data_IF_925546606534
#
_entry.id   IF_925546606534
#
_cell.length_a   1.000
_cell.length_b   1.000
_cell.length_c   1.000
_cell.angle_alpha   90.00
_cell.angle_beta   90.00
_cell.angle_gamma   90.00
#
_symmetry.space_group_name_H-M   'P 1'
#
loop_
_entity.id
_entity.type
_entity.pdbx_description
1 polymer ?
#
# COMPACT_ATOMS: atom_id res chain seq x y z
N UNK A 1 20.51 -16.74 16.59
CA UNK A 1 20.09 -16.59 14.93
C UNK A 1 20.71 -15.35 14.78
N UNK A 2 21.87 -14.95 14.08
CA UNK A 2 22.19 -13.44 13.64
C UNK A 2 21.50 -12.51 12.49
N UNK A 3 21.79 -11.38 12.73
CA UNK A 3 21.17 -10.35 12.03
C UNK A 3 21.44 -10.39 10.55
N UNK A 4 22.30 -10.61 10.38
CA UNK A 4 23.16 -10.89 8.86
C UNK A 4 22.11 -12.05 8.32
N UNK A 5 21.96 -13.08 8.81
CA UNK A 5 21.25 -14.48 8.48
C UNK A 5 19.80 -14.03 8.07
N UNK A 6 18.70 -13.16 8.60
CA UNK A 6 17.93 -12.68 8.55
C UNK A 6 17.83 -11.88 7.12
N UNK A 7 18.87 -10.75 7.03
CA UNK A 7 18.95 -10.04 6.21
C UNK A 7 19.08 -11.06 4.80
N UNK A 8 19.70 -11.63 4.83
CA UNK A 8 20.01 -12.69 4.06
C UNK A 8 19.06 -13.35 3.22
N UNK A 9 18.51 -14.20 4.05
CA UNK A 9 16.94 -14.54 3.70
C UNK A 9 16.46 -14.11 3.64
N UNK A 10 15.85 -12.74 3.45
CA UNK A 10 14.84 -11.62 3.38
C UNK A 10 15.03 -11.56 1.97
N UNK A 11 16.67 -10.97 1.90
CA UNK A 11 17.24 -11.13 -0.48
C UNK A 11 17.18 -12.14 -0.77
N UNK A 12 16.82 -13.16 -0.22
CA UNK A 12 16.45 -14.68 -1.24
C UNK A 12 15.18 -14.52 -1.66
N UNK A 13 14.45 -13.49 -1.02
CA UNK A 13 12.91 -13.61 -0.86
C UNK A 13 12.70 -12.56 -2.04
N UNK A 14 13.48 -11.77 -1.76
CA UNK A 14 13.42 -10.71 -3.05
C UNK A 14 13.92 -10.96 -4.62
N UNK A 15 15.13 -12.17 -4.30
CA UNK A 15 15.35 -12.70 -5.79
C UNK A 15 14.04 -13.34 -6.29
N UNK A 16 13.71 -14.19 -5.62
CA UNK A 16 12.24 -14.61 -6.02
C UNK A 16 11.09 -14.46 -6.59
N UNK A 17 11.37 -13.33 -6.10
CA UNK A 17 10.23 -12.09 -6.49
C UNK A 17 10.49 -11.76 -7.98
N UNK A 18 11.38 -11.61 -8.09
CA UNK A 18 12.00 -11.13 -9.37
C UNK A 18 11.77 -12.44 -11.01
N UNK A 19 11.62 -13.65 -10.24
CA UNK A 19 11.52 -14.64 -10.81
C UNK A 19 10.41 -15.30 -10.98
N UNK A 20 8.96 -14.28 -10.12
CA UNK A 20 7.44 -14.94 -9.95
C UNK A 20 7.28 -15.72 -8.90
N UNK A 21 8.18 -16.17 -8.57
CA UNK A 21 8.00 -17.43 -7.60
C UNK A 21 7.44 -16.59 -6.04
N UNK A 22 6.23 -16.36 -5.89
CA UNK A 22 5.91 -15.82 -4.93
C UNK A 22 5.95 -16.41 -3.76
N UNK A 23 4.92 -18.06 -3.47
CA UNK A 23 5.18 -19.01 -2.94
C UNK A 23 6.59 -19.23 -1.92
N UNK A 24 7.27 -19.31 -2.72
CA UNK A 24 8.33 -19.56 -2.42
C UNK A 24 9.05 -18.31 -1.76
N UNK A 25 8.90 -17.50 -2.07
CA UNK A 25 9.45 -16.03 -1.57
C UNK A 25 8.57 -16.01 0.11
N UNK A 26 7.57 -16.23 0.17
CA UNK A 26 6.83 -16.26 1.12
C UNK A 26 7.40 -16.78 2.61
N UNK A 27 7.91 -17.99 1.93
CA UNK A 27 8.71 -18.84 2.79
C UNK A 27 9.77 -18.13 3.91
N UNK A 28 10.40 -17.29 2.65
CA UNK A 28 11.67 -16.59 3.20
C UNK A 28 11.69 -15.24 4.10
N UNK A 29 10.50 -14.68 3.33
CA UNK A 29 10.17 -13.69 4.13
C UNK A 29 9.64 -14.17 5.83
N UNK A 30 8.93 -14.65 6.14
CA UNK A 30 8.15 -15.91 7.10
C UNK A 30 9.39 -15.72 8.01
N UNK A 31 10.24 -16.98 7.88
CA UNK A 31 11.91 -17.13 8.30
C UNK A 31 12.47 -15.92 9.11
N UNK A 32 12.51 -14.57 8.07
CA UNK A 32 12.96 -13.49 8.37
C UNK A 32 12.98 -12.51 9.38
N UNK A 33 11.25 -12.73 9.65
CA UNK A 33 10.63 -12.36 10.80
C UNK A 33 10.67 -13.60 11.40
N UNK A 34 10.37 -14.19 11.70
CA UNK A 34 11.06 -15.63 12.68
C UNK A 34 12.64 -15.56 13.75
N UNK A 35 13.42 -14.89 12.78
CA UNK A 35 14.52 -14.54 13.49
C UNK A 35 14.43 -13.11 14.15
N UNK A 36 13.83 -12.06 13.08
CA UNK A 36 13.93 -10.65 13.83
C UNK A 36 12.90 -10.17 13.43
N UNK A 37 11.78 -10.34 14.66
CA UNK A 37 10.18 -9.79 14.42
C UNK A 37 10.46 -8.68 14.58
N UNK A 38 11.32 -7.78 14.58
CA UNK A 38 11.11 -6.06 15.08
C UNK A 38 11.66 -5.63 13.99
N UNK A 39 12.51 -6.36 12.62
CA UNK A 39 13.16 -5.67 11.53
C UNK A 39 11.41 -5.09 11.03
N UNK A 40 11.49 -3.82 10.36
CA UNK A 40 10.07 -3.31 9.63
C UNK A 40 9.85 -3.87 8.05
N UNK A 41 11.28 -3.68 8.00
CA UNK A 41 11.48 -3.75 6.23
C UNK A 41 10.81 -5.55 6.04
N UNK A 42 11.19 -6.40 6.53
CA UNK A 42 10.58 -7.59 6.43
C UNK A 42 9.35 -7.69 6.40
N UNK A 43 8.43 -6.92 6.73
CA UNK A 43 6.78 -6.46 6.93
C UNK A 43 6.75 -6.18 5.31
N UNK A 44 7.30 -5.21 5.54
CA UNK A 44 6.84 -4.43 4.02
C UNK A 44 7.49 -5.89 2.79
N UNK A 45 8.38 -6.03 2.83
CA UNK A 45 8.74 -7.40 1.64
C UNK A 45 7.97 -8.04 1.44
N UNK A 46 7.17 -8.70 2.49
CA UNK A 46 6.21 -9.73 2.96
C UNK A 46 5.13 -9.11 2.05
N UNK A 47 4.54 -7.99 2.39
CA UNK A 47 3.77 -7.38 1.78
C UNK A 47 3.40 -7.23 0.49
N UNK A 48 4.72 -7.08 -0.09
CA UNK A 48 5.20 -6.41 -1.48
C UNK A 48 4.83 -7.89 -1.97
N UNK A 49 5.25 -9.22 -1.75
CA UNK A 49 4.78 -10.40 -2.09
C UNK A 49 3.73 -10.77 -2.19
N UNK A 50 2.86 -10.87 -1.36
CA UNK A 50 1.21 -10.99 -1.01
C UNK A 50 0.85 -10.15 -2.05
N UNK A 51 0.55 -8.91 -2.57
CA UNK A 51 0.29 -7.92 -2.97
C UNK A 51 0.31 -8.11 -4.56
N UNK A 52 1.97 -8.49 -4.94
CA UNK A 52 2.08 -9.05 -6.23
C UNK A 52 1.62 -10.76 -6.60
N UNK A 53 0.96 -11.34 -5.70
CA UNK A 53 -0.04 -12.41 -5.42
C UNK A 53 -0.99 -12.38 -5.27
N UNK A 54 -1.39 -10.96 -5.42
CA UNK A 54 -2.76 -10.83 -5.56
C UNK A 54 -3.64 -11.34 -3.97
N UNK A 55 -2.99 -11.13 -3.13
CA UNK A 55 -3.54 -11.65 -1.42
C UNK A 55 -3.71 -10.22 -1.21
N UNK A 56 -4.45 -9.10 -1.60
CA UNK A 56 -4.40 -8.25 -1.30
C UNK A 56 -5.32 -8.21 0.10
N UNK A 57 -5.97 -8.86 0.93
CA UNK A 57 -6.29 -8.88 2.22
C UNK A 57 -4.85 -9.40 3.51
N UNK A 58 -4.15 -10.26 3.09
CA UNK A 58 -2.86 -10.48 3.70
C UNK A 58 -1.82 -9.32 3.14
N UNK A 59 -1.77 -8.80 2.24
CA UNK A 59 -0.89 -7.49 1.67
C UNK A 59 -1.00 -6.50 2.44
N UNK A 60 -1.99 -6.38 2.91
CA UNK A 60 -2.95 -5.01 3.89
C UNK A 60 -2.23 -4.76 5.24
N UNK A 61 -2.54 -6.07 5.82
CA UNK A 61 -2.01 -6.69 7.13
C UNK A 61 -0.71 -6.30 7.53
N UNK A 62 -0.23 -7.03 6.40
CA UNK A 62 1.91 -6.86 6.57
C UNK A 62 2.21 -5.55 6.05
N UNK A 63 1.62 -5.13 5.30
CA UNK A 63 1.86 -3.59 5.35
C UNK A 63 1.42 -2.59 6.51
N UNK A 64 0.51 -2.75 7.38
CA UNK A 64 -0.05 -1.99 8.27
C UNK A 64 1.41 -2.38 9.48
N UNK A 65 1.79 -3.72 9.73
CA UNK A 65 2.54 -4.37 10.74
C UNK A 65 3.68 -3.56 10.34
N UNK A 66 4.05 -3.40 9.00
CA UNK A 66 5.73 -2.54 9.23
C UNK A 66 5.59 -1.01 9.86
N UNK A 67 4.65 -0.63 9.20
CA UNK A 67 4.03 0.61 9.52
C UNK A 67 3.90 0.81 11.92
N UNK A 68 3.39 -0.04 11.79
CA UNK A 68 3.30 -0.36 13.68
C UNK A 68 4.58 -0.30 14.25
N UNK A 69 5.57 -1.25 13.34
CA UNK A 69 6.98 -1.46 14.44
C UNK A 69 7.94 0.06 13.21
N UNK A 70 7.66 1.04 12.99
CA UNK A 70 8.57 2.24 12.88
C UNK A 70 8.38 2.30 11.31
N UNK A 71 8.15 1.64 10.66
CA UNK A 71 7.90 1.71 8.85
C UNK A 71 7.75 3.02 8.42
N UNK A 72 8.58 3.76 7.80
CA UNK A 72 8.56 4.86 7.26
C UNK A 72 8.53 5.16 5.47
N UNK A 73 7.82 4.76 5.23
CA UNK A 73 8.44 4.66 3.56
C UNK A 73 7.14 4.94 2.74
N UNK A 74 7.11 5.77 1.78
CA UNK A 74 6.31 6.01 1.24
C UNK A 74 5.51 4.98 0.06
N UNK A 75 6.22 4.07 0.00
CA UNK A 75 5.81 3.16 -1.03
C UNK A 75 5.22 2.15 0.12
N UNK A 76 4.96 2.68 1.08
CA UNK A 76 4.46 1.58 1.80
C UNK A 76 3.00 1.82 2.07
N UNK A 77 2.69 2.89 1.83
CA UNK A 77 1.50 3.72 2.11
C UNK A 77 0.92 3.54 0.95
N UNK A 78 1.35 3.44 -0.21
CA UNK A 78 0.85 3.76 -1.69
C UNK A 78 0.35 2.09 -1.77
N UNK A 79 1.05 0.89 -1.28
CA UNK A 79 1.22 -0.41 -1.57
C UNK A 79 -0.22 -0.60 -0.65
N UNK A 80 0.05 -0.02 0.55
CA UNK A 80 -1.66 -0.01 1.76
C UNK A 80 -2.22 0.12 1.25
N UNK A 81 -2.80 1.50 0.34
CA UNK A 81 -3.75 1.71 -0.23
C UNK A 81 -4.18 1.34 -1.85
N UNK A 82 -3.49 0.65 -2.60
CA UNK A 82 -3.59 -0.04 -3.10
C UNK A 82 -4.18 -1.33 -2.81
N UNK A 83 -3.65 -2.27 -1.87
CA UNK A 83 -3.74 -3.78 -1.23
C UNK A 83 -5.46 -3.38 -0.55
N UNK A 84 -5.43 -2.15 0.11
CA UNK A 84 -6.89 -2.12 1.04
C UNK A 84 -7.74 -1.64 -0.24
N UNK A 85 -7.84 -0.86 -1.55
CA UNK A 85 -8.82 -0.85 -2.18
C UNK A 85 -9.18 -2.26 -2.82
N UNK A 86 -8.28 -3.04 -3.85
CA UNK A 86 -8.32 -4.32 -4.57
C UNK A 86 -9.09 -4.42 -3.40
N UNK A 87 -8.94 -4.75 -1.97
CA UNK A 87 -9.59 -5.89 -0.91
C UNK A 87 -10.88 -5.20 -0.62
N UNK A 88 -12.01 -4.11 -1.01
CA UNK A 88 -12.72 -3.32 -1.01
C UNK A 88 -12.45 -2.55 0.49
N UNK A 89 -11.66 -2.85 1.27
CA UNK A 89 -12.06 -1.94 2.68
C UNK A 89 -11.52 -0.52 1.93
N UNK A 90 -12.46 0.28 1.81
CA UNK A 90 -12.93 1.24 1.52
C UNK A 90 -12.63 2.66 2.43
N UNK A 91 -13.63 1.78 3.61
CA UNK A 91 -13.67 2.92 4.90
C UNK A 91 -12.29 2.79 5.89
N UNK A 92 -11.14 2.12 5.48
CA UNK A 92 -10.14 1.76 6.37
C UNK A 92 -8.91 2.89 5.11
N UNK A 93 -8.98 2.51 4.14
CA UNK A 93 -8.47 3.30 2.96
C UNK A 93 -8.58 4.90 3.01
N UNK A 94 -9.65 5.43 3.59
CA UNK A 94 -9.93 6.74 3.59
C UNK A 94 -9.11 7.28 4.82
N UNK A 95 -8.57 6.54 5.78
CA UNK A 95 -8.01 6.98 7.15
C UNK A 95 -6.53 7.04 7.03
N UNK A 96 -5.87 5.99 5.99
CA UNK A 96 -4.37 5.96 5.87
C UNK A 96 -3.53 7.24 6.02
N UNK A 97 -2.50 7.62 6.56
CA UNK A 97 -1.76 8.56 6.46
C UNK A 97 -1.53 8.66 5.07
N UNK A 98 -1.07 9.83 4.34
CA UNK A 98 -0.63 10.09 3.00
C UNK A 98 1.18 10.08 2.64
N UNK A 99 1.27 9.48 1.67
CA UNK A 99 2.88 9.62 1.55
C UNK A 99 3.39 11.34 1.62
N UNK A 100 4.32 11.42 1.66
CA UNK A 100 5.26 12.80 1.90
C UNK A 100 5.16 13.31 0.45
N UNK A 101 5.83 12.38 -0.65
CA UNK A 101 6.22 12.34 -1.49
C UNK A 101 4.70 12.77 -2.67
N UNK A 102 5.12 14.14 -3.49
CA UNK A 102 3.87 14.30 -3.90
C UNK A 102 3.38 13.54 -4.84
N UNK A 103 3.79 12.66 -5.59
CA UNK A 103 3.47 11.68 -6.54
C UNK A 103 2.89 10.79 -6.02
N UNK A 104 2.99 9.73 -4.95
CA UNK A 104 2.82 8.85 -4.26
C UNK A 104 1.48 9.69 -3.71
N UNK A 105 1.34 10.58 -3.17
CA UNK A 105 0.14 11.32 -2.42
C UNK A 105 -0.70 11.60 -3.40
N UNK A 106 -0.65 11.79 -4.98
CA UNK A 106 -1.80 12.06 -6.01
C UNK A 106 -2.15 10.33 -5.82
N UNK A 107 -1.49 9.64 -6.30
CA UNK A 107 -1.89 8.08 -6.69
C UNK A 107 -2.59 7.72 -5.26
N UNK A 108 -2.41 8.26 -3.85
CA UNK A 108 -3.49 7.61 -3.18
C UNK A 108 -4.57 8.53 -2.62
N UNK A 109 -4.56 9.05 -2.89
CA UNK A 109 -5.37 10.82 -2.59
C UNK A 109 -6.71 10.26 -4.04
N UNK A 110 -6.37 10.08 -5.11
CA UNK A 110 -7.23 9.35 -6.03
C UNK A 110 -7.57 8.07 -5.15
N UNK A 111 -6.76 6.82 -5.35
CA UNK A 111 -7.95 5.80 -4.69
C UNK A 111 -8.70 5.94 -3.21
N UNK A 112 -8.28 6.77 -2.39
CA UNK A 112 -9.40 7.10 -1.32
C UNK A 112 -10.58 8.18 -1.76
N UNK A 113 -10.11 9.24 -3.22
CA UNK A 113 -11.50 9.41 -3.81
C UNK A 113 -12.48 8.63 -4.40
N UNK A 114 -11.92 7.48 -5.02
CA UNK A 114 -13.00 6.51 -5.48
C UNK A 114 -13.73 5.71 -4.58
N UNK A 115 -12.74 5.21 -3.35
CA UNK A 115 -13.17 4.92 -2.04
C UNK A 115 -13.90 5.42 -1.44
N UNK A 116 -13.78 6.94 -1.09
CA UNK A 116 -15.55 7.71 -0.95
C UNK A 116 -16.53 7.66 -1.59
N UNK A 117 -15.95 7.75 -2.78
CA UNK A 117 -17.38 6.75 -3.86
C UNK A 117 -18.15 5.94 -3.55
N UNK A 118 -17.28 4.76 -3.23
CA UNK A 118 -17.70 3.37 -2.93
C UNK A 118 -18.36 3.52 -1.67
N UNK A 119 -18.31 4.21 -0.75
CA UNK A 119 -18.85 4.51 0.25
C UNK A 119 -19.82 5.90 0.49
N UNK A 120 -20.33 6.24 -0.59
CA UNK A 120 -21.38 6.73 -0.89
C UNK A 120 -21.13 8.31 -0.19
N UNK A 121 -19.42 8.73 0.49
CA UNK A 121 -19.01 10.01 0.56
C UNK A 121 -18.96 11.08 -0.49
N UNK A 122 -20.06 11.77 -0.95
CA UNK A 122 -19.55 12.22 -2.45
C UNK A 122 -18.95 13.63 -1.59
N UNK A 123 -18.99 14.27 -0.47
CA UNK A 123 -18.23 15.65 -0.29
C UNK A 123 -16.81 15.36 0.18
N UNK A 124 -16.34 13.80 0.66
CA UNK A 124 -15.18 13.60 1.20
C UNK A 124 -14.33 13.40 -0.41
N UNK A 125 -15.21 12.54 -1.07
CA UNK A 125 -14.79 12.65 -2.57
C UNK A 125 -14.53 13.84 -3.37
N UNK A 126 -15.06 14.74 -3.20
CA UNK A 126 -14.75 16.28 -3.77
C UNK A 126 -13.39 16.74 -3.00
N UNK A 127 -13.43 16.69 -1.89
CA UNK A 127 -12.45 16.95 -0.80
C UNK A 127 -10.80 16.61 -1.15
N UNK A 128 -11.07 15.23 -1.98
CA UNK A 128 -9.77 14.72 -2.22
C UNK A 128 -9.37 14.79 -3.68
N UNK A 129 -10.62 15.05 -4.39
CA UNK A 129 -10.30 15.38 -5.71
C UNK A 129 -9.51 17.38 -5.75
N UNK A 130 -10.32 18.33 -5.27
CA UNK A 130 -9.87 19.52 -5.12
C UNK A 130 -8.60 19.75 -4.55
N UNK A 131 -7.88 18.48 -3.89
CA UNK A 131 -6.59 18.75 -3.22
C UNK A 131 -5.47 17.92 -4.26
N UNK A 132 -5.81 17.02 -4.93
CA UNK A 132 -5.22 17.05 -6.35
C UNK A 132 -4.88 17.99 -7.29
N UNK A 133 -5.98 18.74 -7.54
CA UNK A 133 -5.86 20.09 -8.18
C UNK A 133 -5.46 20.96 -7.99
N UNK A 134 -5.18 21.04 -6.67
CA UNK A 134 -4.22 22.04 -6.28
C UNK A 134 -3.05 21.65 -5.96
N UNK A 135 -2.53 20.84 -5.64
CA UNK A 135 -0.93 20.15 -6.35
C UNK A 135 -0.87 20.25 -7.74
N UNK A 136 -1.57 20.63 -9.22
CA UNK A 136 -1.29 20.69 -10.46
C UNK A 136 -1.82 19.55 -11.10
N UNK A 137 -2.22 18.18 -11.01
CA UNK A 137 -2.37 17.24 -11.12
C UNK A 137 -4.43 17.33 -11.95
N UNK A 138 -3.86 16.71 -13.56
CA UNK A 138 -5.29 16.71 -13.95
C UNK A 138 -5.20 15.68 -15.06
N UNK A 139 -6.56 15.13 -15.11
CA UNK A 139 -6.50 13.90 -15.81
C UNK A 139 -7.84 13.52 -16.33
N UNK A 140 -8.02 12.77 -17.12
CA UNK A 140 -9.43 12.46 -17.93
C UNK A 140 -9.85 11.79 -16.64
N UNK A 141 -9.36 11.23 -15.84
CA UNK A 141 -9.63 10.25 -14.46
C UNK A 141 -10.40 11.11 -13.79
N UNK A 142 -9.64 12.25 -13.29
CA UNK A 142 -9.85 13.45 -12.10
C UNK A 142 -11.43 13.52 -13.07
N UNK A 143 -11.47 14.09 -13.78
CA UNK A 143 -12.37 14.80 -14.71
C UNK A 143 -14.05 13.44 -14.50
N UNK A 144 -13.93 12.37 -14.74
CA UNK A 144 -14.58 11.74 -14.93
C UNK A 144 -14.94 11.23 -13.54
N UNK A 145 -14.43 11.11 -12.05
CA UNK A 145 -14.88 11.48 -10.96
C UNK A 145 -15.25 12.73 -10.48
N UNK A 146 -15.01 13.65 -11.11
CA UNK A 146 -16.02 15.04 -10.71
C UNK A 146 -17.36 14.86 -11.06
N UNK A 147 -17.27 14.11 -12.43
CA UNK A 147 -18.71 14.45 -13.11
C UNK A 147 -19.56 13.70 -12.03
N UNK A 148 -18.93 12.19 -11.52
CA UNK A 148 -19.95 10.88 -10.54
C UNK A 148 -20.21 11.83 -9.01
N UNK A 149 -18.78 12.71 -8.66
CA UNK A 149 -19.46 13.88 -7.37
C UNK A 149 -20.77 15.23 -7.56
N UNK A 150 -21.38 14.92 -9.32
CA UNK A 150 -21.54 16.52 -9.29
C UNK A 150 -20.78 17.55 -9.67
N UNK A 151 -20.13 17.28 -10.07
CA UNK A 151 -19.46 18.49 -11.01
C UNK A 151 -19.48 18.81 -12.02
#
# INVERSE_FOLDING_TARGET
>A
MNKNEAFYINKSGNDLIETGQYEKALNYYLRAIEIMPEEPIFYHNLGVCLLLNSDYKNASKYFKLGIEKGLSLDETYLYLAESLYESNNYDELITIKEPESEQMRYHVLLLKSKSALKTNNKQLAKKYLDSIKIMGYDSQEINLIEKMVGL
#
